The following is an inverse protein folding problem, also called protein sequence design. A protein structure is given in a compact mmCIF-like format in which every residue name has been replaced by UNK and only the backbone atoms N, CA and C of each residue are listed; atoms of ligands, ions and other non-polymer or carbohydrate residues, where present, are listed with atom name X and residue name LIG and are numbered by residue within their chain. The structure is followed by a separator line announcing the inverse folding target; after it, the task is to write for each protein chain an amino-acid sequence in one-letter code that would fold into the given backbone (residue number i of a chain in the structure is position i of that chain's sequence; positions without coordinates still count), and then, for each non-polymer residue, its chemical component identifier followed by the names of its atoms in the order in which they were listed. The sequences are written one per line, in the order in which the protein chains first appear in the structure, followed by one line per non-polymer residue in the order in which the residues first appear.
data_IF_402891521815
#
_entry.id   IF_402891521815
#
_cell.length_a   1.000
_cell.length_b   1.000
_cell.length_c   1.000
_cell.angle_alpha   90.00
_cell.angle_beta   90.00
_cell.angle_gamma   90.00
#
_symmetry.space_group_name_H-M   'P 1'
#
loop_
_entity.id
_entity.type
_entity.pdbx_description
1 polymer ?
#
# COMPACT_ATOMS: atom_id res chain seq x y z
N UNK A 1 -9.79 71.41 5.57
CA UNK A 1 -9.19 70.74 4.88
C UNK A 1 -8.31 69.39 5.76
N UNK A 2 -8.74 68.68 5.20
CA UNK A 2 -8.56 67.64 6.04
C UNK A 2 -9.07 66.01 5.64
N UNK A 3 -9.67 65.75 4.35
CA UNK A 3 -10.47 64.25 3.70
C UNK A 3 -10.11 64.18 2.44
N UNK A 4 -8.50 64.49 1.94
CA UNK A 4 -7.89 64.04 0.85
C UNK A 4 -6.60 63.24 1.14
N UNK A 5 -6.33 62.75 2.07
CA UNK A 5 -4.87 62.26 2.24
C UNK A 5 -5.31 60.86 2.47
N UNK A 6 -6.53 60.04 2.42
CA UNK A 6 -6.90 58.77 2.36
C UNK A 6 -7.28 58.01 1.27
N UNK A 7 -7.34 58.60 0.46
CA UNK A 7 -7.38 57.44 -0.96
C UNK A 7 -6.11 56.94 -1.66
N UNK A 8 -4.88 57.26 -1.37
CA UNK A 8 -3.80 57.38 -1.70
C UNK A 8 -2.97 56.35 -1.66
N UNK A 9 -3.62 55.50 -0.17
CA UNK A 9 -2.96 54.09 0.40
C UNK A 9 -3.49 52.61 0.08
N UNK A 10 -4.53 52.34 -1.06
CA UNK A 10 -5.08 51.38 -1.26
C UNK A 10 -5.15 50.62 -2.09
N UNK A 11 -3.83 51.28 -3.27
CA UNK A 11 -3.20 50.42 -4.57
C UNK A 11 -2.32 49.94 -4.62
N UNK A 12 -1.57 49.40 -3.47
CA UNK A 12 -0.04 48.82 -3.27
C UNK A 12 -0.79 47.25 -3.19
N UNK A 13 -1.77 47.05 -3.30
CA UNK A 13 -2.06 45.22 -3.22
C UNK A 13 -2.15 44.53 -4.13
N UNK A 14 -0.34 44.04 -4.47
CA UNK A 14 -0.23 42.81 -4.93
C UNK A 14 -0.72 42.46 -6.52
N UNK A 15 0.10 43.04 -7.14
CA UNK A 15 0.33 41.85 -8.56
C UNK A 15 0.77 40.59 -7.72
N UNK A 16 0.33 40.02 -7.36
CA UNK A 16 0.93 38.40 -7.06
C UNK A 16 1.17 37.94 -8.53
N UNK A 17 2.46 38.57 -9.13
CA UNK A 17 2.56 37.82 -10.29
C UNK A 17 2.23 36.13 -10.75
N UNK A 18 1.31 35.66 -11.21
CA UNK A 18 1.10 34.58 -11.22
C UNK A 18 2.71 33.67 -11.76
N UNK A 19 3.10 33.20 -11.32
CA UNK A 19 4.35 32.38 -12.59
C UNK A 19 3.85 31.76 -13.52
N UNK A 20 3.75 32.49 -14.61
CA UNK A 20 3.32 31.49 -16.04
C UNK A 20 4.59 30.14 -15.57
N UNK A 21 4.12 29.08 -15.77
CA UNK A 21 4.25 27.85 -15.65
C UNK A 21 4.74 28.17 -17.00
N UNK A 22 6.16 27.60 -16.51
CA UNK A 22 6.96 27.75 -18.35
C UNK A 22 6.22 26.09 -19.01
N UNK A 23 5.70 26.49 -19.88
CA UNK A 23 4.90 24.90 -21.02
C UNK A 23 5.91 23.70 -20.82
N UNK A 24 6.26 23.35 -20.27
CA UNK A 24 7.13 21.73 -20.34
C UNK A 24 6.58 21.01 -19.85
N UNK A 25 7.53 19.36 -20.28
CA UNK A 25 7.06 18.22 -19.49
C UNK A 25 6.60 18.73 -18.15
N UNK A 26 6.13 17.83 -17.13
CA UNK A 26 5.95 17.87 -15.64
C UNK A 26 5.71 16.36 -15.11
N UNK A 27 6.67 16.06 -14.85
CA UNK A 27 6.51 14.38 -13.94
C UNK A 27 6.07 14.27 -12.57
N UNK A 28 4.62 13.99 -12.22
CA UNK A 28 4.33 14.10 -10.84
C UNK A 28 4.98 12.33 -10.47
N UNK A 29 5.48 11.82 -9.72
CA UNK A 29 6.33 10.78 -9.25
C UNK A 29 5.63 10.42 -7.93
N UNK A 30 4.80 9.13 -7.88
CA UNK A 30 5.01 8.60 -6.69
C UNK A 30 5.07 6.90 -6.31
N UNK A 31 5.46 7.01 -4.93
CA UNK A 31 5.75 5.55 -4.73
C UNK A 31 4.69 4.70 -3.80
N UNK A 32 4.72 3.90 -3.99
CA UNK A 32 3.47 3.29 -2.99
C UNK A 32 4.03 1.91 -2.03
N UNK A 33 4.09 1.90 -0.91
CA UNK A 33 3.76 0.03 -0.42
C UNK A 33 2.35 -0.67 -0.71
N UNK A 34 2.04 -1.87 -1.44
CA UNK A 34 0.43 -1.90 -1.29
C UNK A 34 0.59 -3.14 -0.27
N UNK A 35 1.31 -3.70 0.33
CA UNK A 35 1.10 -4.33 1.38
C UNK A 35 0.78 -3.64 2.84
N UNK A 36 0.03 -4.22 3.05
CA UNK A 36 -0.87 -3.54 4.49
C UNK A 36 0.05 -3.86 5.82
N UNK A 37 1.06 -5.19 5.56
CA UNK A 37 2.15 -5.71 6.15
C UNK A 37 3.31 -6.05 6.18
N UNK A 38 4.52 -5.73 6.14
CA UNK A 38 5.14 -5.54 5.97
C UNK A 38 5.54 -7.06 6.92
N UNK A 39 6.48 -8.10 6.09
CA UNK A 39 6.61 -9.21 6.98
C UNK A 39 8.07 -9.84 6.43
N UNK A 40 8.70 -10.22 7.34
CA UNK A 40 9.96 -11.05 6.68
C UNK A 40 9.82 -12.01 6.27
N UNK A 41 10.61 -12.06 5.28
CA UNK A 41 10.79 -13.34 4.04
C UNK A 41 9.39 -13.59 3.17
N UNK A 42 8.40 -12.72 3.12
CA UNK A 42 7.49 -12.86 2.48
C UNK A 42 7.26 -11.19 1.16
N UNK A 43 6.43 -11.43 0.59
CA UNK A 43 6.88 -10.70 -0.54
C UNK A 43 6.33 -9.11 -0.41
N UNK A 44 6.74 -8.25 -0.57
CA UNK A 44 6.99 -6.78 -0.18
C UNK A 44 6.70 -5.78 -1.72
N UNK A 45 5.61 -5.62 -2.17
CA UNK A 45 5.44 -5.32 -3.44
C UNK A 45 5.27 -3.20 -3.44
N UNK A 46 6.33 -3.17 -4.45
CA UNK A 46 6.56 -1.95 -4.48
C UNK A 46 6.14 -0.95 -5.76
N UNK A 47 5.24 0.10 -5.85
CA UNK A 47 4.91 0.28 -6.99
C UNK A 47 4.52 1.91 -7.47
N UNK A 48 5.43 1.96 -8.50
CA UNK A 48 5.71 3.51 -8.70
C UNK A 48 4.73 3.78 -9.73
N UNK A 49 4.15 4.94 -9.54
CA UNK A 49 3.55 5.33 -10.62
C UNK A 49 4.04 7.16 -11.27
N UNK A 50 4.25 7.04 -12.32
CA UNK A 50 4.87 8.13 -12.86
C UNK A 50 3.76 9.38 -13.98
N UNK A 51 3.14 10.14 -13.53
CA UNK A 51 2.34 10.94 -14.36
C UNK A 51 2.53 12.34 -15.28
N UNK A 52 2.39 12.38 -16.30
CA UNK A 52 3.04 13.77 -16.87
C UNK A 52 1.85 14.52 -16.67
N UNK A 53 2.19 15.28 -15.62
CA UNK A 53 0.97 16.75 -15.69
C UNK A 53 0.91 17.92 -16.65
N UNK A 54 2.64 17.83 -17.10
CA UNK A 54 3.21 18.89 -18.32
C UNK A 54 2.43 18.80 -19.46
N UNK A 55 2.29 19.96 -20.41
CA UNK A 55 1.98 20.12 -21.44
C UNK A 55 3.09 19.94 -22.58
N UNK A 56 3.51 19.10 -22.68
CA UNK A 56 4.90 18.72 -23.46
C UNK A 56 5.41 17.00 -22.89
N UNK A 57 5.66 16.36 -23.71
CA UNK A 57 6.20 15.43 -24.02
C UNK A 57 7.70 14.97 -23.17
N UNK A 58 7.69 14.52 -22.10
CA UNK A 58 8.80 13.85 -21.55
C UNK A 58 9.69 12.90 -22.09
N UNK A 59 10.93 13.25 -22.41
CA UNK A 59 11.67 12.40 -22.88
C UNK A 59 12.62 11.59 -21.82
N UNK A 60 13.71 10.34 -22.57
CA UNK A 60 14.28 9.78 -21.61
C UNK A 60 14.47 9.49 -20.14
N UNK A 61 13.36 9.17 -19.33
CA UNK A 61 12.46 8.78 -18.27
C UNK A 61 13.38 7.64 -17.77
N UNK A 62 14.16 8.14 -16.69
CA UNK A 62 14.79 7.34 -15.81
C UNK A 62 14.38 7.38 -14.43
N UNK A 63 14.06 6.01 -13.56
CA UNK A 63 13.71 5.70 -12.38
C UNK A 63 15.14 5.55 -11.72
N UNK A 64 15.76 5.59 -10.56
CA UNK A 64 16.59 4.77 -9.75
C UNK A 64 15.90 4.59 -8.54
N UNK A 65 16.26 3.44 -8.00
CA UNK A 65 16.24 3.22 -6.62
C UNK A 65 17.11 2.63 -6.04
N UNK A 66 17.64 3.53 -5.24
CA UNK A 66 18.80 3.40 -4.54
C UNK A 66 18.32 3.15 -2.72
N UNK A 67 17.25 2.89 -2.36
CA UNK A 67 16.98 2.46 -1.11
C UNK A 67 17.31 1.01 -0.72
N UNK A 68 17.01 -0.20 -1.36
CA UNK A 68 17.07 -1.60 -1.30
C UNK A 68 18.33 -1.96 -1.64
N UNK A 69 19.14 -1.90 -0.56
CA UNK A 69 20.95 -2.96 -0.78
C UNK A 69 20.18 -4.32 -0.64
N UNK A 70 21.12 -5.20 -1.89
CA UNK A 70 21.03 -6.75 -2.06
C UNK A 70 21.14 -7.18 0.29
N UNK A 71 22.52 -6.70 0.61
CA UNK A 71 22.28 -7.30 1.84
C UNK A 71 20.99 -7.42 2.69
N UNK A 72 20.25 -6.51 2.81
CA UNK A 72 18.65 -6.50 3.15
C UNK A 72 17.58 -7.05 2.85
N UNK A 73 17.55 -7.22 1.28
CA UNK A 73 16.52 -7.63 0.30
C UNK A 73 17.01 -8.19 -0.70
N UNK A 74 16.25 -9.42 -0.67
CA UNK A 74 15.97 -10.05 -1.97
C UNK A 74 15.14 -9.95 -3.27
N UNK A 75 15.72 -9.68 -4.31
CA UNK A 75 15.35 -9.13 -5.61
C UNK A 75 13.96 -10.65 -5.69
N UNK A 76 12.92 -10.24 -5.96
CA UNK A 76 12.23 -11.64 -6.48
C UNK A 76 11.60 -11.06 -7.97
N UNK A 77 10.83 -10.01 -8.37
CA UNK A 77 10.84 -9.75 -9.32
C UNK A 77 10.97 -8.19 -9.93
N UNK A 78 11.40 -7.30 -10.41
CA UNK A 78 11.43 -6.53 -10.89
C UNK A 78 13.07 -5.94 -11.17
N UNK A 79 13.18 -4.35 -11.62
CA UNK A 79 14.36 -3.73 -11.49
C UNK A 79 14.47 -2.67 -10.21
N UNK A 80 15.30 -2.39 -10.00
CA UNK A 80 15.78 -1.23 -9.22
C UNK A 80 15.83 0.09 -10.40
N UNK A 81 15.86 -0.04 -11.28
CA UNK A 81 16.27 0.85 -12.04
C UNK A 81 15.15 0.61 -13.65
N UNK A 82 14.65 1.28 -14.09
CA UNK A 82 13.50 1.45 -14.97
C UNK A 82 13.53 2.83 -15.96
N UNK A 83 13.36 2.52 -16.98
CA UNK A 83 13.70 3.49 -18.38
C UNK A 83 12.72 3.40 -19.47
N UNK A 84 11.90 4.73 -19.63
CA UNK A 84 11.36 5.07 -20.60
C UNK A 84 11.34 6.38 -21.45
N UNK A 85 11.43 5.57 -22.73
CA UNK A 85 11.63 6.94 -24.06
C UNK A 85 11.33 7.66 -23.86
N UNK A 86 9.81 8.08 -23.77
CA UNK A 86 9.03 9.03 -23.90
C UNK A 86 7.58 8.79 -22.90
N UNK A 87 6.94 9.62 -22.54
CA UNK A 87 5.87 9.92 -22.06
C UNK A 87 4.72 11.29 -22.23
N UNK A 88 3.82 10.49 -23.02
CA UNK A 88 2.96 11.72 -23.33
C UNK A 88 2.70 12.13 -22.53
N UNK A 89 2.11 13.79 -22.45
CA UNK A 89 1.24 14.78 -21.79
C UNK A 89 -0.01 14.08 -21.40
N UNK A 90 -0.32 13.48 -20.19
CA UNK A 90 -1.45 13.39 -19.47
C UNK A 90 -1.20 11.57 -19.31
N UNK A 91 -0.07 11.23 -19.95
CA UNK A 91 0.06 9.36 -19.74
C UNK A 91 0.51 9.48 -18.22
N UNK A 92 0.16 8.18 -17.93
CA UNK A 92 0.48 6.99 -17.28
C UNK A 92 1.20 6.01 -16.54
N UNK A 93 2.42 5.55 -16.55
CA UNK A 93 3.42 4.73 -16.53
C UNK A 93 3.80 4.32 -15.23
N UNK A 94 3.41 2.67 -14.80
CA UNK A 94 3.84 2.14 -13.72
C UNK A 94 4.54 1.14 -14.07
N UNK A 95 5.66 1.44 -12.52
CA UNK A 95 6.54 0.19 -12.62
C UNK A 95 6.50 -0.63 -11.10
N UNK A 96 6.50 -1.98 -11.17
CA UNK A 96 6.21 -2.48 -9.82
C UNK A 96 7.76 -3.20 -9.45
N UNK A 97 8.12 -3.72 -8.12
CA UNK A 97 9.12 -3.90 -7.67
C UNK A 97 8.81 -4.74 -6.73
N UNK A 98 8.93 -5.92 -6.43
CA UNK A 98 8.79 -7.08 -5.52
C UNK A 98 10.23 -7.57 -4.82
N UNK A 99 10.35 -7.50 -3.75
CA UNK A 99 11.57 -7.68 -2.70
C UNK A 99 11.02 -8.36 -1.85
N UNK A 100 11.83 -9.60 -0.92
CA UNK A 100 11.56 -10.08 0.18
C UNK A 100 12.69 -9.21 1.18
N UNK A 101 12.10 -8.51 2.26
CA UNK A 101 12.95 -8.45 3.03
C UNK A 101 13.43 -9.73 3.84
N UNK A 102 15.15 -10.02 4.49
CA UNK A 102 16.05 -10.26 5.01
C UNK A 102 15.55 -10.53 6.57
N UNK A 103 15.28 -9.80 7.04
CA UNK A 103 15.31 -9.36 8.73
C UNK A 103 14.33 -8.58 9.07
N UNK A 104 13.92 -8.35 10.34
CA UNK A 104 12.38 -7.86 10.73
C UNK A 104 13.38 -6.81 11.35
N UNK A 105 12.58 -5.54 11.28
CA UNK A 105 13.41 -3.75 11.81
C UNK A 105 12.25 -2.98 11.20
N UNK A 106 12.67 -1.61 11.67
CA UNK A 106 12.19 -0.90 11.23
C UNK A 106 12.98 -0.13 9.62
N UNK A 107 12.15 0.07 9.18
CA UNK A 107 13.06 0.08 7.31
C UNK A 107 12.36 1.77 6.91
N UNK A 108 13.20 2.65 6.64
CA UNK A 108 13.24 4.15 6.37
C UNK A 108 12.76 3.84 5.24
N UNK A 109 11.37 4.05 4.22
CA UNK A 109 11.48 4.08 2.76
C UNK A 109 11.32 5.25 1.98
N UNK A 110 12.85 5.66 1.83
CA UNK A 110 12.86 6.83 0.77
C UNK A 110 12.54 7.16 -0.42
N UNK A 111 12.45 8.26 -1.09
CA UNK A 111 12.08 8.39 -2.10
C UNK A 111 13.05 8.22 -3.24
N UNK A 112 12.27 7.63 -4.54
CA UNK A 112 13.09 7.17 -5.65
C UNK A 112 13.60 8.25 -5.98
N UNK A 113 14.74 8.77 -7.41
CA UNK A 113 14.95 9.69 -8.16
C UNK A 113 14.43 9.40 -9.31
N UNK A 114 14.03 10.57 -10.11
CA UNK A 114 13.51 10.33 -11.30
C UNK A 114 14.38 11.45 -12.47
N UNK A 115 14.66 11.05 -13.22
CA UNK A 115 15.49 12.10 -14.09
C UNK A 115 14.84 12.11 -15.58
N UNK A 116 14.35 13.33 -16.37
CA UNK A 116 13.60 13.00 -17.28
C UNK A 116 13.87 14.69 -18.66
N UNK A 117 14.22 14.58 -19.45
CA UNK A 117 14.52 15.49 -20.25
C UNK A 117 12.80 16.43 -20.48
N UNK A 118 13.06 17.78 -21.08
CA UNK A 118 11.91 18.28 -20.87
C UNK A 118 11.31 18.35 -22.47
N UNK A 119 12.84 18.44 -23.11
CA UNK A 119 12.61 18.25 -24.79
C UNK A 119 13.61 17.74 -25.79
N UNK A 120 13.19 17.29 -26.76
CA UNK A 120 14.29 16.38 -28.25
C UNK A 120 14.74 17.62 -28.81
N UNK A 121 16.09 18.02 -28.62
CA UNK A 121 17.47 16.36 -28.85
C UNK A 121 18.11 16.65 -27.23
N UNK A 122 19.08 15.74 -27.41
CA UNK A 122 19.70 15.27 -26.17
C UNK A 122 20.85 16.45 -25.65
N UNK A 123 20.71 18.06 -26.13
CA UNK A 123 21.06 18.86 -25.26
C UNK A 123 19.93 19.72 -24.51
N UNK A 124 19.01 18.83 -24.40
CA UNK A 124 17.92 19.86 -23.75
C UNK A 124 18.11 19.59 -21.93
N UNK A 125 17.89 20.73 -20.97
CA UNK A 125 17.95 20.58 -19.64
C UNK A 125 17.34 19.08 -19.01
N UNK A 126 17.91 18.72 -18.45
CA UNK A 126 17.94 17.57 -17.44
C UNK A 126 17.11 18.10 -16.23
N UNK A 127 15.67 17.48 -16.11
CA UNK A 127 14.83 17.66 -15.17
C UNK A 127 15.35 17.16 -13.84
N UNK A 128 15.44 16.81 -12.55
CA UNK A 128 15.37 16.03 -11.87
C UNK A 128 14.51 15.81 -10.79
N UNK A 129 13.47 15.17 -10.57
CA UNK A 129 12.33 15.10 -9.40
C UNK A 129 13.06 13.96 -8.62
N UNK A 130 11.52 13.67 -7.52
CA UNK A 130 11.87 12.58 -6.45
C UNK A 130 10.30 12.17 -6.60
N UNK A 131 10.26 10.71 -5.83
CA UNK A 131 8.82 9.79 -5.41
C UNK A 131 8.60 10.66 -4.83
N UNK A 132 7.35 10.59 -3.96
CA UNK A 132 6.95 10.66 -2.19
C UNK A 132 7.74 9.73 -1.49
N UNK A 133 7.94 9.94 -0.59
CA UNK A 133 8.65 8.78 0.57
C UNK A 133 7.41 8.49 1.51
N UNK A 134 7.29 6.97 1.55
CA UNK A 134 6.58 6.41 2.57
C UNK A 134 6.91 6.78 3.70
N UNK A 135 8.00 6.75 4.29
CA UNK A 135 8.29 7.01 5.16
C UNK A 135 8.82 5.88 6.25
N UNK A 136 8.69 5.32 7.65
CA UNK A 136 8.88 4.55 8.09
C UNK A 136 7.93 3.45 8.51
N UNK A 137 8.87 2.24 7.67
CA UNK A 137 7.54 0.91 7.81
C UNK A 137 8.13 -0.45 8.64
N UNK A 138 7.49 -0.37 9.40
CA UNK A 138 8.34 -1.94 10.27
C UNK A 138 7.87 -3.24 9.60
N UNK A 139 8.67 -3.99 9.38
CA UNK A 139 9.05 -5.57 9.10
C UNK A 139 8.71 -5.94 9.94
N UNK A 140 7.72 -7.08 9.77
CA UNK A 140 8.03 -8.29 11.26
C UNK A 140 8.43 -9.15 11.20
N UNK A 141 8.38 -9.89 12.34
CA UNK A 141 8.72 -11.06 12.63
C UNK A 141 8.05 -12.20 12.10
N UNK A 142 7.98 -12.98 10.73
CA UNK A 142 7.46 -14.34 10.72
C UNK A 142 6.49 -14.88 11.45
N UNK A 143 7.22 -15.15 12.49
CA UNK A 143 6.61 -15.89 13.89
C UNK A 143 5.39 -15.17 14.43
N UNK A 144 5.72 -14.11 15.15
CA UNK A 144 4.89 -12.96 15.22
C UNK A 144 3.79 -12.86 14.80
N UNK A 145 4.39 -12.53 13.60
CA UNK A 145 2.89 -12.19 12.44
C UNK A 145 2.14 -13.12 12.05
N UNK A 146 2.20 -14.65 12.51
CA UNK A 146 1.93 -15.91 11.93
C UNK A 146 0.68 -16.16 13.17
N UNK A 147 1.54 -15.67 14.42
CA UNK A 147 0.71 -16.06 15.88
C UNK A 147 -0.06 -14.88 16.31
N UNK A 148 -0.44 -13.55 15.02
CA UNK A 148 -1.57 -12.51 15.60
C UNK A 148 -2.31 -12.92 14.50
N UNK A 149 -2.19 -13.19 13.27
CA UNK A 149 -2.76 -12.87 12.07
C UNK A 149 -2.99 -14.39 11.16
N UNK A 150 -2.19 -15.06 11.58
CA UNK A 150 -2.85 -16.70 11.41
C UNK A 150 -3.76 -17.18 11.54
N UNK A 151 -4.74 -17.55 10.70
CA UNK A 151 -6.06 -18.56 11.34
C UNK A 151 -5.66 -19.41 12.15
N UNK A 152 -6.60 -19.45 13.28
CA UNK A 152 -6.72 -20.27 13.87
C UNK A 152 -6.98 -21.96 14.21
N UNK A 153 -7.02 -22.31 13.45
CA UNK A 153 -8.30 -23.38 12.49
C UNK A 153 -7.79 -24.81 14.10
N UNK A 154 -6.58 -25.21 14.37
CA UNK A 154 -6.50 -26.16 15.40
C UNK A 154 -7.13 -25.79 16.58
N UNK A 155 -7.19 -24.24 17.09
CA UNK A 155 -7.37 -23.79 18.38
C UNK A 155 -8.86 -24.20 18.30
N UNK A 156 -9.77 -23.54 17.19
CA UNK A 156 -11.25 -24.27 17.11
C UNK A 156 -11.55 -25.77 16.84
N UNK A 157 -10.42 -26.04 16.33
CA UNK A 157 -11.01 -28.06 16.12
C UNK A 157 -10.62 -28.30 17.65
N UNK A 158 -9.89 -27.96 18.29
CA UNK A 158 -10.01 -28.34 19.66
C UNK A 158 -11.01 -28.37 20.48
N UNK A 159 -11.43 -26.45 20.48
CA UNK A 159 -12.77 -26.39 20.79
C UNK A 159 -14.19 -27.18 20.93
N UNK A 160 -14.16 -27.41 19.19
CA UNK A 160 -15.22 -28.04 19.21
C UNK A 160 -15.01 -29.91 19.62
N UNK A 161 -13.90 -30.59 19.10
CA UNK A 161 -13.79 -31.84 20.05
C UNK A 161 -14.11 -31.71 21.98
N UNK A 162 -13.93 -30.36 22.28
CA UNK A 162 -13.95 -30.42 23.77
C UNK A 162 -15.52 -30.12 24.17
N UNK A 163 -16.47 -29.54 23.34
CA UNK A 163 -17.81 -28.97 23.45
C UNK A 163 -18.94 -29.76 22.65
N UNK A 164 -18.47 -30.87 22.45
CA UNK A 164 -19.25 -32.05 21.72
C UNK A 164 -19.64 -32.65 22.66
N UNK A 165 -18.58 -33.41 23.19
CA UNK A 165 -19.12 -34.44 24.98
C UNK A 165 -19.68 -33.87 25.82
N UNK A 166 -19.82 -32.53 26.21
CA UNK A 166 -20.18 -31.87 27.18
C UNK A 166 -21.66 -31.07 26.64
N UNK A 167 -21.71 -31.21 25.65
CA UNK A 167 -23.69 -30.68 25.24
C UNK A 167 -24.12 -31.94 24.48
N UNK A 168 -23.12 -32.85 23.88
CA UNK A 168 -23.60 -34.44 23.37
C UNK A 168 -23.96 -35.51 23.91
N UNK A 169 -23.26 -35.61 25.59
CA UNK A 169 -23.76 -36.61 26.39
C UNK A 169 -24.97 -36.42 27.12
N UNK A 170 -25.34 -35.05 27.26
CA UNK A 170 -26.70 -34.40 28.26
C UNK A 170 -27.86 -34.39 27.09
N UNK A 171 -27.52 -34.25 26.09
CA UNK A 171 -28.39 -34.09 24.95
C UNK A 171 -28.98 -35.42 24.49
N UNK A 172 -27.95 -36.32 24.27
CA UNK A 172 -28.33 -38.13 24.34
C UNK A 172 -28.87 -38.78 25.11
N UNK A 173 -28.83 -38.30 26.61
CA UNK A 173 -29.14 -39.39 27.71
C UNK A 173 -30.92 -38.34 28.22
N UNK A 174 -31.39 -37.16 27.82
CA UNK A 174 -32.33 -36.72 27.44
C UNK A 174 -33.08 -37.24 26.19
N UNK A 175 -32.01 -37.55 25.00
CA UNK A 175 -33.25 -38.30 24.20
C UNK A 175 -33.67 -39.19 24.11
N UNK A 176 -32.56 -40.30 24.73
CA UNK A 176 -32.98 -41.39 25.09
C UNK A 176 -33.85 -42.09 26.50
N UNK A 177 -34.02 -40.64 27.39
CA UNK A 177 -35.00 -40.82 28.33
C UNK A 177 -36.15 -40.58 27.95
N UNK A 178 -36.54 -39.32 26.74
CA UNK A 178 -38.00 -39.14 26.16
C UNK A 178 -38.49 -40.08 25.15
N UNK A 179 -37.87 -40.79 24.75
CA UNK A 179 -38.08 -42.31 23.72
C UNK A 179 -38.72 -43.31 24.61
N UNK A 180 -38.28 -43.43 26.04
CA UNK A 180 -38.79 -44.39 26.46
C UNK A 180 -40.09 -44.18 27.17
N UNK A 181 -40.19 -42.91 27.86
CA UNK A 181 -41.42 -42.22 28.35
C UNK A 181 -42.49 -42.23 27.50
N UNK A 182 -42.65 -41.70 25.99
CA UNK A 182 -43.39 -41.64 25.26
C UNK A 182 -44.36 -43.07 24.83
N UNK A 183 -43.02 -44.15 24.58
CA UNK A 183 -43.31 -45.77 24.28
C UNK A 183 -44.33 -45.81 25.36
N UNK A 184 -43.95 -45.79 26.68
CA UNK A 184 -44.76 -46.37 27.84
C UNK A 184 -45.91 -45.20 27.47
N UNK A 185 -45.94 -44.40 27.72
CA UNK A 185 -47.40 -43.70 27.05
C UNK A 185 -48.53 -43.87 26.31
N UNK A 186 -47.90 -44.56 24.83
CA UNK A 186 -48.81 -45.00 23.70
C UNK A 186 -49.59 -46.17 24.01
N UNK A 187 -48.35 -47.04 25.07
CA UNK A 187 -49.45 -48.64 25.12
C UNK A 187 -49.95 -47.95 26.35
N UNK A 188 -50.20 -47.48 27.36
CA UNK A 188 -51.34 -47.41 28.73
C UNK A 188 -52.71 -46.71 27.80
N UNK A 189 -52.72 -46.38 26.36
CA UNK A 189 -53.88 -46.03 25.99
C UNK A 189 -54.52 -46.50 25.48
N UNK A 190 -54.02 -47.36 24.89
CA UNK A 190 -54.89 -49.21 23.83
C UNK A 190 -55.22 -50.02 24.79
N UNK A 191 -55.03 -49.83 26.40
CA UNK A 191 -55.98 -50.61 27.01
C UNK A 191 -57.36 -50.13 27.33
#
# INVERSE_FOLDING_TARGET
MGSLMWIALCSLIGLGAAQEATPGARLLASKHIINQHLVQKKDLTIQYSLHNVGDSTAYDVHLDETNFDKADFDFVTGFTQAHWDRIAPGANVTHTLILQPKDYRIFNFTAARVQYRTAEPQDAAVAVGWTSSPGEGQIWEINQFNRIFAPHYADWITFLIMCVPTVGIPYFLWHNSKMRFEIVKVTTKKQ
#
